data_IF_311142672466
#
_entry.id   IF_311142672466
#
_cell.length_a   1.000
_cell.length_b   1.000
_cell.length_c   1.000
_cell.angle_alpha   90.00
_cell.angle_beta   90.00
_cell.angle_gamma   90.00
#
_symmetry.space_group_name_H-M   'P 1'
#
loop_
_entity.id
_entity.type
_entity.pdbx_description
1 polymer ?
#
# COMPACT_ATOMS: atom_id res chain seq x y z
N UNK A 1 48.97 11.02 10.68
CA UNK A 1 48.97 9.89 11.40
C UNK A 1 47.68 9.54 12.55
N UNK A 2 47.62 8.11 13.40
CA UNK A 2 46.90 7.63 14.41
C UNK A 2 47.04 8.63 15.58
N UNK A 3 46.03 9.18 16.41
CA UNK A 3 45.71 7.78 17.07
C UNK A 3 44.15 7.11 17.53
N UNK A 4 44.32 5.90 17.62
CA UNK A 4 43.73 5.06 18.76
C UNK A 4 43.08 5.93 19.89
N UNK A 5 41.92 5.40 20.18
CA UNK A 5 41.72 5.54 21.64
C UNK A 5 40.72 3.96 21.89
N UNK A 6 41.07 2.84 22.23
CA UNK A 6 40.76 1.89 22.78
C UNK A 6 39.90 1.60 24.18
N UNK A 7 39.02 0.43 24.12
CA UNK A 7 38.05 0.08 25.57
C UNK A 7 36.93 0.69 26.31
N UNK A 8 35.96 0.37 26.68
CA UNK A 8 35.65 -0.91 26.86
C UNK A 8 33.96 -0.73 26.84
N UNK A 9 33.34 -2.02 27.20
CA UNK A 9 32.70 -2.81 28.36
C UNK A 9 31.11 -1.89 28.02
N UNK A 10 29.86 -2.41 28.73
CA UNK A 10 29.75 -3.92 28.43
C UNK A 10 27.73 -3.53 29.03
N UNK A 11 27.25 -4.77 28.53
CA UNK A 11 25.52 -5.04 29.56
C UNK A 11 25.12 -4.70 29.81
N UNK A 12 23.62 -4.32 28.95
CA UNK A 12 22.76 -5.02 30.08
C UNK A 12 21.06 -4.93 29.46
N UNK A 13 21.06 -6.22 28.71
CA UNK A 13 19.88 -7.33 28.85
C UNK A 13 19.31 -7.55 30.43
N UNK A 14 18.19 -7.17 30.20
CA UNK A 14 17.06 -8.34 31.12
C UNK A 14 15.88 -7.71 31.70
N UNK A 15 14.86 -8.37 31.35
CA UNK A 15 13.70 -8.90 31.79
C UNK A 15 12.56 -7.54 31.95
N UNK A 16 10.77 -7.62 31.91
CA UNK A 16 10.22 -8.14 32.13
C UNK A 16 8.83 -9.22 31.65
N UNK A 17 8.54 -10.45 31.40
CA UNK A 17 7.34 -10.86 30.96
C UNK A 17 6.54 -11.47 32.16
N UNK A 18 5.12 -10.75 31.62
CA UNK A 18 4.08 -12.29 31.99
C UNK A 18 2.60 -11.39 32.67
N UNK A 19 1.32 -10.96 32.06
CA UNK A 19 0.63 -12.01 32.25
C UNK A 19 -0.37 -11.60 34.00
N UNK A 20 -1.68 -11.03 33.62
CA UNK A 20 -2.69 -11.94 34.27
C UNK A 20 -3.93 -10.86 33.76
N UNK A 21 -4.50 -12.94 33.28
CA UNK A 21 -5.92 -12.60 32.88
C UNK A 21 -7.22 -12.75 34.20
N UNK A 22 -8.26 -12.14 33.66
CA UNK A 22 -9.55 -11.85 34.02
C UNK A 22 -10.86 -11.48 33.36
N UNK A 23 -11.33 -13.06 33.54
CA UNK A 23 -12.96 -12.57 32.59
C UNK A 23 -14.22 -11.99 33.43
N UNK A 24 -14.91 -11.02 32.88
CA UNK A 24 -16.00 -11.62 33.79
C UNK A 24 -16.96 -10.85 32.27
N UNK A 25 -18.53 -11.78 32.27
CA UNK A 25 -19.54 -11.63 31.14
C UNK A 25 -20.23 -10.12 31.82
N UNK A 26 -21.19 -9.58 30.49
CA UNK A 26 -22.05 -9.71 29.41
C UNK A 26 -23.53 -9.26 29.82
N UNK A 27 -23.35 -8.64 28.90
CA UNK A 27 -25.14 -8.05 28.46
C UNK A 27 -25.54 -7.80 26.97
N UNK A 28 -26.55 -8.44 26.90
CA UNK A 28 -27.45 -8.52 25.34
C UNK A 28 -28.05 -7.10 25.29
N UNK A 29 -27.21 -6.60 24.11
CA UNK A 29 -28.39 -5.37 23.06
C UNK A 29 -28.37 -5.58 21.44
N UNK A 30 -29.22 -5.52 21.30
CA UNK A 30 -29.12 -6.20 19.68
C UNK A 30 -28.55 -5.04 18.83
N UNK A 31 -27.29 -6.28 18.24
CA UNK A 31 -26.39 -5.53 16.99
C UNK A 31 -27.77 -5.49 15.57
N UNK A 32 -28.05 -3.95 15.59
CA UNK A 32 -28.13 -3.92 13.70
C UNK A 32 -27.14 -4.55 13.20
N UNK A 33 -26.89 -5.21 11.92
CA UNK A 33 -25.95 -5.95 11.03
C UNK A 33 -26.13 -4.74 10.12
N UNK A 34 -24.86 -3.67 10.63
CA UNK A 34 -24.15 -2.89 9.53
C UNK A 34 -23.46 -3.62 8.57
N UNK A 35 -23.66 -3.58 7.40
CA UNK A 35 -22.77 -4.50 6.38
C UNK A 35 -21.40 -3.43 6.66
N UNK A 36 -20.55 -4.28 7.08
CA UNK A 36 -19.11 -3.72 7.17
C UNK A 36 -18.68 -4.36 5.79
N UNK A 37 -18.36 -3.09 4.62
CA UNK A 37 -17.59 -3.91 3.55
C UNK A 37 -16.38 -3.89 3.96
N UNK A 38 -16.30 -5.25 4.67
CA UNK A 38 -15.20 -6.18 4.23
C UNK A 38 -15.21 -5.96 2.44
N UNK A 39 -14.22 -5.37 1.63
CA UNK A 39 -14.10 -5.82 0.64
C UNK A 39 -13.19 -6.88 0.63
N UNK A 40 -13.87 -8.20 1.15
CA UNK A 40 -13.54 -9.50 0.90
C UNK A 40 -12.76 -9.30 -0.13
N UNK A 41 -11.09 -10.55 0.08
CA UNK A 41 -10.35 -10.70 -1.08
C UNK A 41 -10.75 -11.68 -2.07
N UNK A 42 -12.25 -11.82 -2.18
CA UNK A 42 -13.23 -12.96 -2.74
C UNK A 42 -13.19 -12.98 -4.48
N UNK A 43 -12.86 -12.14 -5.43
CA UNK A 43 -13.00 -11.57 -6.56
C UNK A 43 -11.24 -10.96 -7.12
N UNK A 44 -10.79 -12.27 -7.98
CA UNK A 44 -9.88 -11.56 -8.62
C UNK A 44 -9.95 -9.87 -9.31
N UNK A 45 -8.85 -9.22 -8.96
CA UNK A 45 -8.76 -7.59 -9.17
C UNK A 45 -9.02 -7.81 -11.01
N UNK A 46 -9.79 -7.43 -11.61
CA UNK A 46 -10.37 -6.95 -13.01
C UNK A 46 -8.93 -6.42 -13.57
N UNK A 47 -8.51 -6.71 -14.55
CA UNK A 47 -7.60 -6.06 -15.36
C UNK A 47 -8.08 -4.83 -16.64
N UNK A 48 -7.93 -3.47 -15.58
CA UNK A 48 -8.98 -2.59 -16.47
C UNK A 48 -8.13 -2.30 -17.59
N UNK A 49 -9.60 -1.77 -18.71
CA UNK A 49 -8.85 -1.00 -19.56
C UNK A 49 -7.79 0.52 -19.47
N UNK A 50 -7.29 0.77 -19.99
CA UNK A 50 -6.52 1.95 -20.07
C UNK A 50 -7.68 3.19 -20.42
N UNK A 51 -8.33 2.85 -20.70
CA UNK A 51 -9.69 3.84 -21.20
C UNK A 51 -10.60 3.85 -20.13
N UNK A 52 -10.42 2.38 -19.37
CA UNK A 52 -11.83 2.44 -17.93
C UNK A 52 -11.28 3.39 -16.84
N UNK A 53 -12.47 3.91 -16.55
CA UNK A 53 -12.09 4.15 -15.04
C UNK A 53 -12.35 3.47 -13.64
N UNK A 54 -11.32 3.38 -12.99
CA UNK A 54 -11.54 2.41 -11.59
C UNK A 54 -12.57 2.83 -10.91
N UNK A 55 -13.35 1.75 -10.50
CA UNK A 55 -14.61 1.54 -9.91
C UNK A 55 -14.88 2.45 -8.45
N UNK A 56 -15.17 3.28 -8.38
CA UNK A 56 -15.94 4.15 -7.77
C UNK A 56 -16.05 3.22 -5.97
N UNK A 57 -15.65 3.98 -5.11
CA UNK A 57 -15.83 3.36 -3.83
C UNK A 57 -17.12 3.86 -3.50
N UNK A 58 -17.74 5.22 -3.23
CA UNK A 58 -18.56 6.14 -3.11
C UNK A 58 -19.25 6.02 -4.35
N UNK A 59 -20.96 5.66 -4.24
CA UNK A 59 -21.78 5.88 -5.83
C UNK A 59 -21.77 7.36 -5.87
N UNK A 60 -22.17 7.50 -7.43
CA UNK A 60 -21.76 9.23 -7.82
C UNK A 60 -23.11 9.49 -7.41
N UNK A 61 -24.10 8.79 -6.91
CA UNK A 61 -25.65 9.86 -6.46
C UNK A 61 -25.13 10.05 -5.34
N UNK A 62 -24.63 8.99 -4.16
CA UNK A 62 -23.76 9.61 -2.71
C UNK A 62 -22.84 11.13 -2.65
N UNK A 63 -22.26 10.62 -3.77
CA UNK A 63 -21.09 11.63 -3.68
C UNK A 63 -21.71 13.33 -3.96
N UNK A 64 -22.84 13.53 -4.92
CA UNK A 64 -23.51 13.91 -5.34
C UNK A 64 -24.36 15.17 -3.83
N UNK A 65 -24.93 14.09 -3.22
CA UNK A 65 -25.51 14.86 -1.71
C UNK A 65 -25.17 14.79 -0.79
N UNK A 66 -23.73 14.19 -0.32
CA UNK A 66 -22.92 14.92 -0.07
C UNK A 66 -22.42 16.19 0.27
N UNK A 67 -21.76 16.90 -1.03
CA UNK A 67 -21.68 17.74 -1.84
C UNK A 67 -22.60 18.74 -1.56
N UNK A 68 -24.11 18.54 -2.00
CA UNK A 68 -25.55 19.08 -2.15
C UNK A 68 -25.43 19.49 -0.11
N UNK A 69 -25.12 18.62 0.60
CA UNK A 69 -25.03 18.66 2.45
C UNK A 69 -23.81 19.71 2.44
N UNK A 70 -22.77 19.74 1.94
CA UNK A 70 -21.62 20.40 2.22
C UNK A 70 -21.63 21.80 2.00
N UNK A 71 -22.46 21.92 0.80
CA UNK A 71 -22.72 23.65 0.55
C UNK A 71 -23.81 23.88 1.05
N UNK A 72 -24.64 23.61 1.26
CA UNK A 72 -25.84 24.44 2.36
C UNK A 72 -25.31 24.24 3.84
N UNK A 73 -24.69 23.68 4.13
CA UNK A 73 -23.65 24.12 5.47
C UNK A 73 -22.38 25.20 5.29
N UNK A 74 -21.98 25.39 4.13
CA UNK A 74 -21.12 26.65 4.03
C UNK A 74 -21.84 27.94 3.93
N UNK A 75 -23.39 28.21 3.63
CA UNK A 75 -24.18 28.84 3.77
C UNK A 75 -24.56 29.38 4.92
N UNK A 76 -24.47 28.75 5.87
CA UNK A 76 -25.01 29.24 7.24
C UNK A 76 -24.21 29.82 8.24
N UNK A 77 -22.75 30.34 7.57
CA UNK A 77 -21.99 30.89 8.47
C UNK A 77 -21.70 30.71 9.91
N UNK A 78 -21.83 29.41 9.97
CA UNK A 78 -21.72 28.89 11.62
C UNK A 78 -19.86 28.02 12.13
N UNK A 79 -19.58 28.58 12.44
CA UNK A 79 -18.23 27.54 13.04
C UNK A 79 -18.88 26.13 12.73
N UNK A 80 -17.48 25.19 12.28
CA UNK A 80 -18.00 23.56 12.19
C UNK A 80 -16.93 23.36 13.01
N UNK A 81 -16.84 22.39 14.10
CA UNK A 81 -16.39 22.23 14.84
C UNK A 81 -15.69 20.29 14.31
N UNK A 82 -14.34 20.22 13.56
CA UNK A 82 -13.90 19.83 12.89
C UNK A 82 -13.47 18.21 14.37
N UNK A 83 -13.34 17.06 13.82
CA UNK A 83 -12.99 16.03 14.48
C UNK A 83 -11.85 15.79 13.93
N UNK A 84 -10.87 15.13 15.11
CA UNK A 84 -9.53 14.65 14.51
C UNK A 84 -9.68 12.76 13.60
N UNK A 85 -9.28 13.15 12.46
CA UNK A 85 -7.67 14.00 12.12
C UNK A 85 -8.00 15.56 11.24
N UNK A 86 -9.08 15.83 10.76
CA UNK A 86 -10.09 16.58 9.91
C UNK A 86 -9.34 18.12 10.55
N UNK A 87 -9.25 18.21 11.78
CA UNK A 87 -9.11 19.36 12.69
C UNK A 87 -7.69 19.24 12.80
N UNK A 88 -6.53 18.27 12.23
CA UNK A 88 -5.56 18.86 12.23
C UNK A 88 -4.42 17.53 13.46
N UNK A 89 -5.03 17.41 14.67
CA UNK A 89 -4.76 16.81 15.49
C UNK A 89 -4.61 15.02 15.53
N UNK A 90 -3.63 13.89 15.98
CA UNK A 90 -3.60 13.10 15.98
C UNK A 90 -5.07 12.08 15.87
N UNK A 91 -5.90 11.14 15.92
CA UNK A 91 -6.19 10.44 16.49
C UNK A 91 -5.46 9.25 17.17
N UNK A 92 -5.35 9.76 18.73
CA UNK A 92 -4.65 9.17 19.60
C UNK A 92 -4.69 7.28 19.28
N UNK A 93 -5.80 6.73 19.31
CA UNK A 93 -5.54 5.14 19.60
C UNK A 93 -5.21 4.55 17.54
N UNK A 94 -5.61 5.42 16.80
CA UNK A 94 -4.57 4.84 15.71
C UNK A 94 -2.96 5.02 15.62
N UNK A 95 -2.24 6.05 16.26
CA UNK A 95 -1.06 5.99 16.86
C UNK A 95 0.05 4.81 16.64
N UNK A 96 -0.50 3.70 17.62
CA UNK A 96 -0.23 2.32 17.57
C UNK A 96 -0.46 1.26 16.34
N UNK A 97 -1.12 1.46 15.84
CA UNK A 97 -1.39 1.24 14.42
C UNK A 97 -0.59 1.84 13.29
N UNK A 98 -0.15 2.63 13.12
CA UNK A 98 0.80 3.27 12.44
C UNK A 98 2.03 2.81 12.61
N UNK A 99 2.45 2.74 13.68
CA UNK A 99 3.95 2.05 13.97
C UNK A 99 3.82 0.61 13.52
N UNK A 100 3.10 -0.40 13.79
CA UNK A 100 2.68 -1.64 13.67
C UNK A 100 2.56 -2.34 11.93
N UNK A 101 1.59 -0.80 11.35
CA UNK A 101 1.99 -1.15 9.87
C UNK A 101 3.23 -0.77 9.10
N UNK A 102 4.05 0.26 9.97
CA UNK A 102 4.99 0.60 9.31
C UNK A 102 6.15 -0.44 9.82
N UNK A 103 6.23 -1.02 11.18
CA UNK A 103 6.85 -2.03 11.04
C UNK A 103 6.59 -3.49 10.14
N UNK A 104 5.43 -3.76 10.24
CA UNK A 104 4.73 -5.02 9.36
C UNK A 104 5.32 -4.57 7.76
N UNK A 105 5.69 -3.44 7.68
CA UNK A 105 5.90 -3.07 6.24
C UNK A 105 7.50 -3.21 5.90
N UNK A 106 8.49 -3.20 7.11
CA UNK A 106 10.12 -3.34 6.88
C UNK A 106 9.99 -4.69 6.69
N UNK A 107 9.27 -5.01 7.62
CA UNK A 107 9.61 -7.21 7.83
C UNK A 107 9.32 -7.82 6.40
N UNK A 108 8.22 -7.19 5.95
CA UNK A 108 7.53 -7.60 4.73
C UNK A 108 8.61 -7.54 3.47
N UNK A 109 9.25 -6.27 3.30
CA UNK A 109 10.46 -5.81 2.46
C UNK A 109 11.25 -6.80 2.61
N UNK A 110 12.10 -6.70 4.11
CA UNK A 110 12.71 -8.05 4.27
C UNK A 110 12.69 -9.19 4.19
N UNK A 111 11.87 -9.66 4.01
CA UNK A 111 11.38 -11.38 3.84
C UNK A 111 11.56 -11.45 1.86
N UNK A 112 10.85 -10.70 1.53
CA UNK A 112 10.53 -10.45 0.23
C UNK A 112 11.78 -10.22 -0.57
N UNK A 113 12.59 -9.32 -0.51
CA UNK A 113 14.62 -9.51 -0.79
C UNK A 113 15.45 -10.85 -0.24
N UNK A 114 14.31 -11.75 0.30
CA UNK A 114 15.73 -12.86 0.71
C UNK A 114 14.57 -13.70 0.10
N UNK A 115 13.85 -13.47 -0.32
CA UNK A 115 13.10 -15.13 -0.63
C UNK A 115 13.14 -14.89 -2.59
N UNK A 116 13.04 -13.64 -3.13
CA UNK A 116 13.50 -13.01 -4.44
C UNK A 116 14.91 -14.11 -4.49
N UNK A 117 15.66 -14.38 -4.25
CA UNK A 117 17.11 -14.96 -4.54
C UNK A 117 16.73 -16.56 -4.37
N UNK A 118 15.74 -17.06 -3.74
CA UNK A 118 15.77 -18.47 -3.99
C UNK A 118 14.10 -18.95 -5.04
N UNK A 119 13.26 -18.18 -5.09
CA UNK A 119 11.94 -18.09 -5.61
C UNK A 119 12.18 -17.52 -7.02
N UNK A 120 12.34 -18.34 -7.96
CA UNK A 120 12.43 -17.40 -9.27
C UNK A 120 11.00 -17.07 -9.80
N UNK A 121 11.76 -15.52 -9.94
CA UNK A 121 10.16 -14.55 -10.48
C UNK A 121 11.28 -14.03 -11.81
N UNK A 122 9.87 -14.18 -12.70
CA UNK A 122 9.99 -13.85 -14.45
C UNK A 122 9.00 -12.85 -14.66
N UNK A 123 9.06 -11.33 -15.23
CA UNK A 123 8.56 -11.04 -15.66
C UNK A 123 7.94 -10.62 -17.32
N UNK A 124 7.15 -10.32 -17.93
CA UNK A 124 7.38 -10.57 -19.48
C UNK A 124 7.66 -9.54 -19.70
N UNK A 125 8.96 -9.05 -20.40
CA UNK A 125 9.59 -7.60 -21.13
C UNK A 125 8.78 -6.98 -22.15
N UNK A 126 7.63 -7.43 -22.33
CA UNK A 126 6.53 -6.98 -23.60
C UNK A 126 5.51 -5.86 -22.92
N UNK A 127 4.58 -7.02 -21.86
CA UNK A 127 3.58 -6.89 -21.46
C UNK A 127 3.52 -6.57 -19.56
N UNK A 128 4.46 -6.98 -19.27
CA UNK A 128 4.74 -6.96 -17.74
C UNK A 128 3.74 -7.81 -16.87
N UNK A 129 3.20 -8.77 -17.84
CA UNK A 129 2.77 -9.84 -16.59
C UNK A 129 4.16 -10.76 -16.27
N UNK A 130 3.54 -10.83 -14.62
CA UNK A 130 4.28 -11.14 -13.86
C UNK A 130 4.13 -13.32 -13.55
N UNK A 131 5.60 -14.02 -13.41
CA UNK A 131 5.29 -15.19 -12.82
C UNK A 131 6.05 -15.01 -12.09
N UNK A 132 5.68 -16.69 -10.93
CA UNK A 132 6.49 -16.44 -9.39
C UNK A 132 6.51 -18.36 -9.73
N UNK A 133 7.47 -18.68 -9.32
CA UNK A 133 8.02 -20.07 -10.06
C UNK A 133 8.77 -20.38 -11.25
N UNK A 134 9.35 -21.51 -10.92
CA UNK A 134 9.74 -22.19 -12.45
C UNK A 134 9.58 -23.67 -12.74
N UNK A 135 9.28 -24.11 -13.90
CA UNK A 135 9.35 -23.17 -15.09
C UNK A 135 8.12 -21.83 -14.73
N UNK A 136 8.68 -21.34 -15.82
CA UNK A 136 7.63 -20.12 -16.55
C UNK A 136 6.42 -20.59 -17.15
N UNK A 137 5.13 -20.35 -16.81
CA UNK A 137 3.90 -20.77 -18.16
C UNK A 137 3.82 -20.52 -19.44
N UNK A 138 2.92 -21.46 -19.99
CA UNK A 138 2.99 -21.12 -21.74
C UNK A 138 1.92 -20.79 -21.92
N UNK A 139 0.41 -19.79 -21.01
CA UNK A 139 -0.17 -19.18 -20.97
C UNK A 139 0.08 -18.10 -22.59
N UNK A 140 -0.94 -17.63 -23.41
CA UNK A 140 -0.51 -17.34 -24.43
C UNK A 140 -1.79 -15.71 -24.47
N UNK A 141 -1.26 -14.73 -23.06
CA UNK A 141 -1.94 -13.77 -23.09
C UNK A 141 -1.12 -12.53 -23.69
N UNK A 142 -0.12 -12.56 -23.72
CA UNK A 142 0.62 -11.62 -24.34
C UNK A 142 -0.24 -10.92 -25.54
N UNK A 143 -0.51 -9.68 -25.27
CA UNK A 143 -1.90 -8.63 -25.70
C UNK A 143 -1.44 -7.06 -25.56
N UNK A 144 -0.24 -6.87 -26.43
CA UNK A 144 1.11 -5.31 -26.52
C UNK A 144 1.28 -5.16 -27.33
N UNK A 145 1.54 -4.09 -28.18
CA UNK A 145 2.05 -3.83 -29.18
C UNK A 145 3.45 -4.02 -29.21
N UNK A 146 4.21 -4.85 -30.08
CA UNK A 146 5.36 -6.16 -30.25
C UNK A 146 5.16 -7.27 -29.77
N UNK A 147 3.92 -7.62 -29.27
CA UNK A 147 3.85 -8.95 -28.88
C UNK A 147 4.30 -9.61 -30.30
N UNK A 148 4.56 -11.25 -30.07
CA UNK A 148 4.58 -12.23 -30.83
C UNK A 148 2.43 -12.58 -31.70
N UNK A 149 2.47 -12.74 -32.70
CA UNK A 149 1.31 -13.35 -33.35
C UNK A 149 0.74 -14.78 -32.46
N UNK A 150 2.09 -15.32 -31.66
CA UNK A 150 1.77 -16.15 -30.99
C UNK A 150 0.70 -16.20 -29.65
N UNK A 151 1.04 -14.88 -29.56
CA UNK A 151 0.39 -13.87 -27.76
C UNK A 151 1.28 -15.22 -26.57
N UNK A 152 2.93 -15.61 -26.62
CA UNK A 152 3.58 -15.82 -26.36
C UNK A 152 4.06 -14.86 -25.49
N UNK A 153 4.54 -15.05 -24.10
CA UNK A 153 5.50 -14.05 -23.38
C UNK A 153 6.78 -14.29 -23.37
N UNK A 154 7.32 -13.19 -23.07
CA UNK A 154 8.95 -12.63 -23.50
C UNK A 154 9.26 -12.72 -21.92
N UNK A 155 9.78 -13.85 -21.05
CA UNK A 155 9.83 -13.84 -20.08
C UNK A 155 11.84 -13.11 -20.07
N UNK A 156 11.76 -12.59 -18.63
CA UNK A 156 13.19 -11.98 -18.32
C UNK A 156 13.02 -12.19 -16.71
N UNK A 157 14.42 -12.30 -15.84
CA UNK A 157 14.20 -12.29 -14.86
C UNK A 157 13.94 -11.63 -14.01
N UNK A 158 12.68 -11.52 -13.08
CA UNK A 158 12.38 -10.30 -12.28
C UNK A 158 12.48 -10.10 -10.96
N UNK A 159 11.88 -9.33 -10.15
CA UNK A 159 12.82 -8.52 -8.78
C UNK A 159 12.20 -8.66 -7.76
N UNK A 160 12.23 -7.55 -6.79
CA UNK A 160 11.18 -7.53 -5.56
C UNK A 160 10.33 -6.31 -6.35
N UNK A 161 10.40 -5.41 -7.14
CA UNK A 161 9.37 -4.60 -8.05
C UNK A 161 8.05 -4.93 -8.35
N UNK A 162 8.87 -5.95 -9.59
CA UNK A 162 7.82 -6.95 -9.87
C UNK A 162 6.69 -7.86 -9.15
N UNK A 163 7.22 -7.80 -7.37
CA UNK A 163 6.02 -8.70 -6.99
C UNK A 163 5.50 -7.80 -5.84
N UNK A 164 5.96 -6.80 -5.23
CA UNK A 164 5.69 -5.93 -4.49
C UNK A 164 5.72 -4.19 -5.16
N UNK A 165 5.29 -3.65 -6.03
CA UNK A 165 5.21 -2.44 -6.73
C UNK A 165 5.13 -1.48 -5.97
N UNK A 166 5.83 -0.39 -5.71
CA UNK A 166 6.22 0.91 -5.55
C UNK A 166 4.97 2.02 -5.50
N UNK A 167 4.18 1.87 -4.81
CA UNK A 167 3.19 3.21 -4.89
C UNK A 167 3.83 4.32 -4.26
N UNK A 168 4.37 5.40 -4.34
CA UNK A 168 4.37 6.67 -4.26
C UNK A 168 3.19 7.84 -3.80
N UNK A 169 3.56 8.67 -2.94
CA UNK A 169 2.70 9.90 -2.46
C UNK A 169 3.57 10.87 -2.19
N UNK A 170 2.96 11.78 -2.53
CA UNK A 170 3.77 13.15 -2.01
C UNK A 170 3.89 13.25 -0.55
N UNK A 171 4.94 13.77 0.10
CA UNK A 171 5.32 13.92 1.40
C UNK A 171 4.13 15.31 1.65
N UNK A 172 3.13 15.12 2.68
CA UNK A 172 2.53 16.54 3.73
C UNK A 172 3.18 17.19 4.44
N UNK A 173 4.03 17.68 4.83
CA UNK A 173 4.28 18.86 5.90
C UNK A 173 3.05 19.33 6.46
N UNK A 174 2.15 19.77 5.97
CA UNK A 174 1.12 20.17 6.39
C UNK A 174 -0.12 19.33 6.25
N UNK A 175 -0.72 18.36 6.80
CA UNK A 175 -1.77 17.66 6.02
C UNK A 175 -3.09 18.52 5.75
N UNK A 176 -3.37 19.83 6.42
CA UNK A 176 -4.48 21.07 6.32
C UNK A 176 -4.36 21.69 5.08
N UNK A 177 -2.95 21.81 5.16
CA UNK A 177 -2.47 23.10 4.07
C UNK A 177 -3.17 22.86 2.66
N UNK A 178 -2.19 23.32 1.67
CA UNK A 178 -2.52 23.72 0.53
C UNK A 178 -1.69 22.21 -0.40
N UNK A 179 -2.77 21.92 -0.88
CA UNK A 179 -2.54 20.15 -1.91
C UNK A 179 -0.78 20.67 -2.97
N UNK A 180 -0.46 20.04 -2.95
CA UNK A 180 0.79 20.26 -3.23
C UNK A 180 0.64 20.66 -5.05
N UNK A 181 1.15 21.87 -5.27
CA UNK A 181 0.99 22.21 -6.95
C UNK A 181 1.87 22.09 -7.67
N UNK A 182 1.71 22.26 -8.86
CA UNK A 182 2.47 21.50 -10.41
C UNK A 182 3.56 22.01 -10.04
N UNK A 183 3.86 23.33 -9.77
CA UNK A 183 5.20 24.12 -9.57
C UNK A 183 5.95 23.60 -8.49
N UNK A 184 5.61 23.44 -7.53
CA UNK A 184 6.34 22.98 -6.00
C UNK A 184 6.77 21.25 -6.28
N UNK A 185 5.90 21.21 -6.63
CA UNK A 185 6.02 19.26 -6.82
C UNK A 185 7.59 18.72 -6.89
N UNK A 186 8.62 19.32 -7.73
CA UNK A 186 9.99 18.67 -7.60
C UNK A 186 11.19 19.10 -6.78
N UNK A 187 10.48 20.33 -5.80
CA UNK A 187 10.83 20.21 -4.27
C UNK A 187 10.32 19.87 -3.24
N UNK A 188 9.08 19.02 -3.79
CA UNK A 188 8.34 18.30 -2.49
C UNK A 188 9.03 16.56 -2.44
N UNK A 189 8.79 16.19 -1.60
CA UNK A 189 9.72 14.60 -1.32
C UNK A 189 8.55 13.91 -1.89
N UNK A 190 8.66 12.81 -2.86
CA UNK A 190 7.79 11.62 -2.94
C UNK A 190 8.65 9.99 -2.06
N UNK A 191 7.62 9.78 -1.16
CA UNK A 191 7.62 8.84 -0.55
C UNK A 191 6.75 7.69 -0.35
N UNK A 192 6.87 6.14 -0.30
CA UNK A 192 5.82 4.98 -0.29
C UNK A 192 4.48 5.34 0.41
N UNK A 193 3.29 5.31 -0.31
CA UNK A 193 2.41 6.04 0.02
C UNK A 193 1.80 5.16 1.51
N UNK A 194 1.93 4.08 1.88
CA UNK A 194 1.89 3.49 3.03
C UNK A 194 2.30 4.26 3.97
N UNK A 195 3.92 4.55 3.43
CA UNK A 195 4.69 5.01 4.93
C UNK A 195 4.33 6.67 4.76
N UNK A 196 3.38 7.35 4.23
CA UNK A 196 2.92 8.42 4.09
C UNK A 196 1.69 8.45 4.69
N UNK A 197 1.04 7.51 4.68
CA UNK A 197 -0.04 6.86 5.37
C UNK A 197 0.43 7.17 7.06
N UNK A 198 1.36 5.86 7.27
CA UNK A 198 1.75 5.97 9.06
C UNK A 198 2.05 7.70 9.45
N UNK A 199 2.87 8.05 8.56
CA UNK A 199 3.24 9.35 8.97
C UNK A 199 2.24 10.53 9.34
N UNK A 200 1.45 10.20 8.42
CA UNK A 200 -0.05 10.89 9.06
C UNK A 200 -0.49 10.79 10.11
N UNK A 201 -0.31 9.52 10.25
CA UNK A 201 -1.32 9.02 11.53
C UNK A 201 -0.36 8.52 12.89
N UNK A 202 0.82 9.77 12.50
CA UNK A 202 1.67 10.06 13.96
C UNK A 202 2.81 8.84 14.33
N UNK A 203 3.29 7.67 13.19
CA UNK A 203 4.53 7.88 13.35
C UNK A 203 5.56 8.68 12.91
N UNK A 204 6.61 9.03 13.34
CA UNK A 204 7.66 10.06 13.10
C UNK A 204 8.76 9.50 12.51
N UNK A 205 9.00 9.86 11.21
CA UNK A 205 10.34 9.95 10.55
C UNK A 205 11.49 11.44 10.45
N UNK A 206 12.38 11.36 11.10
CA UNK A 206 13.24 12.41 11.00
C UNK A 206 13.23 13.14 9.52
N UNK A 207 13.36 12.03 8.64
CA UNK A 207 13.94 12.80 7.32
C UNK A 207 12.66 13.16 6.90
N UNK A 208 11.86 13.54 7.51
CA UNK A 208 9.67 13.30 6.53
C UNK A 208 9.31 14.10 7.92
N UNK A 209 9.84 14.99 8.22
CA UNK A 209 9.09 15.58 9.55
C UNK A 209 7.50 16.55 8.79
N UNK A 210 6.50 16.02 9.87
CA UNK A 210 5.22 16.46 9.78
C UNK A 210 4.79 17.32 10.70
N UNK A 211 3.69 18.15 10.39
CA UNK A 211 3.70 19.12 11.62
C UNK A 211 2.67 18.44 12.94
N UNK A 212 3.13 18.62 14.07
CA UNK A 212 2.16 18.00 14.70
C UNK A 212 1.34 19.38 15.02
N UNK A 213 -0.13 19.64 15.63
CA UNK A 213 -0.97 19.80 16.28
C UNK A 213 -1.35 20.11 17.16
N UNK A 214 -0.83 20.51 18.39
CA UNK A 214 -1.12 20.70 19.88
C UNK A 214 -2.89 21.28 20.18
N UNK A 215 -3.57 22.00 19.37
CA UNK A 215 -4.63 22.73 19.34
C UNK A 215 -5.05 22.46 17.33
N UNK A 216 -6.78 22.35 17.89
CA UNK A 216 -7.29 21.70 16.87
C UNK A 216 -7.49 22.89 15.21
N UNK A 217 -7.66 23.20 14.43
CA UNK A 217 -7.47 24.07 13.62
C UNK A 217 -9.34 23.99 13.81
N UNK A 218 -10.46 24.95 13.67
CA UNK A 218 -11.18 25.55 13.25
C UNK A 218 -11.96 25.89 11.94
N UNK A 219 -13.19 25.29 11.30
CA UNK A 219 -13.09 25.91 10.36
C UNK A 219 -15.31 26.90 10.42
N UNK A 220 -14.71 28.01 9.47
CA UNK A 220 -15.87 29.17 10.27
C UNK A 220 -15.74 29.35 8.50
N UNK A 221 -17.19 29.35 8.04
CA UNK A 221 -17.85 29.23 7.04
C UNK A 221 -16.72 29.06 5.42
N UNK A 222 -16.38 27.57 6.08
CA UNK A 222 -15.30 26.84 4.79
C UNK A 222 -13.91 27.66 4.87
N UNK A 223 -13.69 28.73 5.79
CA UNK A 223 -12.35 28.78 6.02
C UNK A 223 -11.78 28.39 7.15
N UNK A 224 -10.58 27.29 6.95
CA UNK A 224 -9.77 27.15 7.64
C UNK A 224 -8.80 28.06 8.82
N UNK A 225 -9.17 28.29 9.87
CA UNK A 225 -8.57 29.26 10.96
C UNK A 225 -7.58 28.46 11.40
N UNK A 226 -6.54 28.77 11.68
CA UNK A 226 -5.04 27.82 12.35
C UNK A 226 -4.99 28.80 13.56
N UNK A 227 -4.99 28.95 14.59
CA UNK A 227 -4.83 30.01 16.05
C UNK A 227 -3.12 29.79 15.96
N UNK A 228 -2.64 28.58 15.81
CA UNK A 228 -0.94 28.61 16.07
C UNK A 228 -0.08 28.99 14.77
N UNK A 229 -0.67 29.36 13.89
CA UNK A 229 -0.33 29.89 12.49
C UNK A 229 -0.19 31.18 13.34
N UNK A 230 -1.52 32.26 13.58
CA UNK A 230 -1.73 33.21 13.97
C UNK A 230 -1.34 34.36 14.68
N UNK A 231 -1.15 32.93 15.68
CA UNK A 231 -0.38 32.98 17.32
C UNK A 231 0.53 32.52 17.57
N UNK A 232 2.36 32.44 16.56
CA UNK A 232 3.29 31.76 17.20
C UNK A 232 4.03 31.50 18.66
N UNK A 233 3.58 30.77 19.67
CA UNK A 233 4.19 30.82 20.66
C UNK A 233 6.04 31.21 20.02
N UNK A 234 6.44 31.95 21.49
CA UNK A 234 7.47 32.31 21.57
C UNK A 234 8.72 31.15 21.39
N UNK A 235 8.83 30.28 21.50
CA UNK A 235 9.47 28.93 21.40
C UNK A 235 9.39 27.99 20.18
N UNK A 236 9.53 28.74 19.00
CA UNK A 236 9.26 28.17 18.16
C UNK A 236 11.03 27.63 17.76
N UNK A 237 11.37 26.37 18.07
CA UNK A 237 13.02 25.57 17.90
C UNK A 237 12.78 25.25 16.44
N UNK A 238 11.70 25.56 15.49
CA UNK A 238 11.41 25.04 14.46
C UNK A 238 11.84 26.08 12.91
N UNK A 239 12.95 27.18 13.60
CA UNK A 239 13.18 28.37 12.63
C UNK A 239 13.93 27.73 11.55
N UNK A 240 14.52 26.37 11.23
CA UNK A 240 15.70 25.54 11.03
C UNK A 240 14.80 24.37 10.15
N UNK A 241 14.12 23.86 10.05
CA UNK A 241 13.37 22.61 9.53
C UNK A 241 12.85 23.31 7.61
N UNK A 242 13.96 23.25 6.98
CA UNK A 242 13.68 23.18 5.63
C UNK A 242 13.14 22.24 4.86
N UNK A 243 11.65 22.81 4.75
CA UNK A 243 10.47 21.44 4.04
C UNK A 243 10.97 21.26 2.69
N UNK A 244 12.46 21.44 2.15
CA UNK A 244 12.84 20.99 1.26
C UNK A 244 13.98 21.07 1.16
N UNK A 245 14.63 19.61 0.26
CA UNK A 245 16.00 19.66 0.14
C UNK A 245 16.45 18.18 0.80
N UNK A 246 15.71 17.61 1.55
CA UNK A 246 16.15 16.32 1.84
C UNK A 246 17.22 15.50 1.49
N UNK A 247 16.79 15.56 -0.18
CA UNK A 247 17.96 14.73 -1.04
C UNK A 247 19.36 14.70 -0.72
N UNK A 248 19.64 15.78 -0.42
CA UNK A 248 21.36 15.64 0.36
C UNK A 248 21.48 14.87 1.42
N UNK A 249 20.34 14.76 2.37
CA UNK A 249 21.30 13.77 3.45
C UNK A 249 21.21 12.18 2.69
N UNK A 250 20.50 12.01 1.84
CA UNK A 250 20.43 10.57 1.82
C UNK A 250 21.87 10.19 1.16
N UNK A 251 22.57 10.35 0.65
CA UNK A 251 23.70 10.20 -0.06
C UNK A 251 24.91 9.81 1.61
N UNK A 252 24.56 9.88 3.05
CA UNK A 252 25.17 9.42 4.00
C UNK A 252 25.06 8.51 4.20
N UNK A 253 23.62 7.40 4.11
CA UNK A 253 23.39 6.18 4.71
C UNK A 253 23.35 5.72 4.32
N UNK A 254 23.80 5.34 2.82
CA UNK A 254 24.30 4.54 2.00
C UNK A 254 25.45 3.20 1.65
N UNK A 255 26.10 4.38 2.97
CA UNK A 255 27.47 3.08 2.56
C UNK A 255 27.71 2.20 3.90
N UNK A 256 26.92 2.16 5.17
CA UNK A 256 26.73 1.21 6.03
C UNK A 256 25.73 0.18 6.56
N UNK A 257 25.21 -0.85 5.36
CA UNK A 257 24.65 -2.08 5.18
C UNK A 257 25.35 -2.95 4.41
N UNK A 258 26.51 -2.87 4.78
CA UNK A 258 27.57 -4.42 4.24
C UNK A 258 26.36 -5.56 4.89
N UNK A 259 26.24 -6.50 4.50
CA UNK A 259 25.84 -8.00 4.58
C UNK A 259 26.72 -8.45 5.84
N UNK A 260 25.75 -8.53 6.85
CA UNK A 260 25.98 -10.34 7.49
C UNK A 260 25.14 -10.80 7.04
N UNK A 261 25.15 -11.85 6.56
CA UNK A 261 24.59 -13.16 6.30
C UNK A 261 25.21 -14.34 6.28
N UNK A 262 24.86 -14.63 7.46
CA UNK A 262 24.97 -16.12 8.20
C UNK A 262 23.41 -16.64 9.15
N UNK A 263 22.68 -16.79 8.32
CA UNK A 263 21.78 -17.66 9.11
C UNK A 263 21.64 -19.06 7.97
N UNK A 264 21.26 -20.01 8.46
CA UNK A 264 20.52 -21.35 7.88
C UNK A 264 19.24 -21.18 8.05
N UNK A 265 18.63 -19.88 6.73
CA UNK A 265 17.85 -19.32 6.99
C UNK A 265 16.47 -20.47 6.46
N UNK A 266 15.54 -20.62 7.13
CA UNK A 266 14.65 -21.76 7.05
C UNK A 266 13.55 -20.85 6.31
N UNK A 267 13.52 -21.00 4.70
CA UNK A 267 13.29 -20.03 3.70
C UNK A 267 11.51 -20.23 3.72
N UNK A 268 11.17 -21.36 4.56
CA UNK A 268 9.64 -21.31 5.11
C UNK A 268 9.45 -20.67 6.56
N UNK A 269 10.06 -20.49 7.05
CA UNK A 269 9.90 -19.43 8.09
C UNK A 269 9.79 -18.14 7.62
N UNK A 270 11.02 -17.62 6.62
CA UNK A 270 10.89 -16.38 6.46
C UNK A 270 9.52 -16.63 6.03
N UNK A 271 9.16 -17.12 5.17
CA UNK A 271 7.64 -16.95 3.65
C UNK A 271 6.52 -16.95 4.95
N UNK A 272 6.40 -17.60 6.20
CA UNK A 272 5.58 -17.48 7.03
C UNK A 272 5.12 -16.38 7.80
N UNK A 273 6.69 -15.71 7.74
CA UNK A 273 6.59 -14.26 8.10
C UNK A 273 6.29 -13.05 7.62
N UNK A 274 6.30 -13.54 6.54
CA UNK A 274 6.42 -12.55 5.32
C UNK A 274 4.91 -12.69 4.68
N UNK A 275 4.57 -13.56 4.95
CA UNK A 275 2.73 -13.75 4.84
C UNK A 275 2.01 -12.97 5.69
N UNK A 276 2.20 -13.27 7.32
CA UNK A 276 2.20 -12.27 8.10
C UNK A 276 2.10 -10.94 8.34
N UNK A 277 3.43 -10.62 7.98
CA UNK A 277 3.85 -9.28 7.92
C UNK A 277 2.76 -8.93 6.84
N UNK A 278 2.55 -9.10 5.34
CA UNK A 278 1.73 -8.64 4.17
C UNK A 278 -0.03 -8.50 4.67
N UNK A 279 -0.34 -9.81 5.42
CA UNK A 279 -1.50 -9.48 6.21
C UNK A 279 -1.79 -8.43 7.13
N UNK A 280 -0.94 -8.29 7.84
CA UNK A 280 -1.08 -7.10 9.21
C UNK A 280 -0.65 -6.23 8.50
N UNK A 281 0.25 -5.44 7.72
CA UNK A 281 0.23 -4.23 6.74
C UNK A 281 -0.96 -3.74 6.08
N UNK A 282 -1.46 -4.61 5.56
CA UNK A 282 -2.90 -4.30 4.61
C UNK A 282 -4.01 -4.36 5.56
N UNK A 283 -4.27 -4.89 6.76
CA UNK A 283 -5.35 -4.90 7.46
C UNK A 283 -5.17 -3.63 8.34
N UNK A 284 -3.68 -3.80 8.74
CA UNK A 284 -3.54 -2.35 9.31
C UNK A 284 -3.98 -0.80 8.62
N UNK A 285 -3.05 -1.03 7.73
CA UNK A 285 -3.62 0.18 6.66
C UNK A 285 -4.77 0.11 6.33
N UNK A 286 -5.64 -0.82 5.83
CA UNK A 286 -7.39 -0.66 5.58
C UNK A 286 -7.73 0.23 7.15
N UNK A 287 -7.65 0.07 8.66
CA UNK A 287 -8.02 0.76 10.07
C UNK A 287 -7.85 2.06 9.81
N UNK A 288 -6.19 2.69 9.06
CA UNK A 288 -5.72 3.80 9.02
C UNK A 288 -6.50 4.82 8.18
N UNK A 289 -6.71 3.98 6.77
CA UNK A 289 -7.34 4.48 5.83
C UNK A 289 -8.95 4.98 6.23
N UNK A 290 -9.93 4.19 7.08
CA UNK A 290 -11.28 5.12 7.72
C UNK A 290 -11.12 6.09 8.29
N UNK A 291 -9.79 6.55 8.70
CA UNK A 291 -9.95 8.04 9.54
C UNK A 291 -9.05 8.85 8.53
N UNK A 292 -7.94 8.42 8.26
CA UNK A 292 -7.01 8.97 7.57
C UNK A 292 -7.29 9.26 5.95
N UNK A 293 -7.90 10.04 5.00
CA UNK A 293 -8.31 9.94 3.62
C UNK A 293 -7.14 10.02 2.64
N UNK A 294 -7.33 9.10 1.71
CA UNK A 294 -6.28 8.82 0.74
C UNK A 294 -7.18 8.84 -0.58
N UNK A 295 -6.92 9.56 -1.24
CA UNK A 295 -7.20 10.01 -2.85
C UNK A 295 -6.46 8.93 -3.84
N UNK A 296 -7.09 8.28 -4.71
CA UNK A 296 -6.46 7.73 -5.86
C UNK A 296 -6.84 8.63 -7.21
N UNK A 297 -6.29 8.34 -8.49
CA UNK A 297 -7.11 9.14 -9.39
C UNK A 297 -7.36 7.91 -10.32
N UNK A 298 -8.64 7.81 -10.83
CA UNK A 298 -9.34 7.37 -11.52
C UNK A 298 -9.36 6.45 -12.65
N UNK A 299 -7.64 6.99 -13.15
CA UNK A 299 -7.55 6.65 -14.70
C UNK A 299 -6.22 6.18 -14.58
N UNK A 300 -4.84 6.72 -13.41
CA UNK A 300 -3.83 6.13 -13.74
C UNK A 300 -3.30 5.67 -12.22
N UNK A 301 -2.09 5.60 -11.86
CA UNK A 301 -1.83 4.57 -10.47
C UNK A 301 -1.43 5.57 -9.98
N UNK A 302 -1.48 7.03 -10.14
CA UNK A 302 -0.72 8.09 -9.06
C UNK A 302 -1.90 7.88 -7.66
N UNK A 303 -1.50 8.26 -6.40
CA UNK A 303 -2.14 8.08 -4.94
C UNK A 303 -2.00 9.83 -4.63
N UNK A 304 -2.47 10.21 -3.72
CA UNK A 304 -2.14 10.81 -2.44
C UNK A 304 -2.59 10.61 -1.30
N UNK A 305 -1.87 10.45 -0.25
CA UNK A 305 -2.67 10.57 1.07
C UNK A 305 -2.80 11.85 1.43
N UNK A 306 -4.15 11.95 2.04
CA UNK A 306 -4.35 13.31 2.25
C UNK A 306 -5.94 13.91 2.28
N UNK A 307 -6.26 14.48 2.42
CA UNK A 307 -7.73 14.76 2.16
C UNK A 307 -8.26 15.12 1.05
N UNK A 308 -6.92 15.99 0.40
CA UNK A 308 -6.77 16.48 -0.47
C UNK A 308 -6.06 15.85 -2.01
N UNK A 309 -5.96 15.50 -2.97
CA UNK A 309 -5.41 15.15 -4.05
C UNK A 309 -4.48 16.50 -4.17
N UNK A 310 -3.24 15.76 -4.88
CA UNK A 310 -2.62 17.00 -5.64
C UNK A 310 -2.55 17.64 -6.68
N UNK A 311 -2.11 19.31 -6.93
CA UNK A 311 -2.69 19.99 -7.97
C UNK A 311 -1.81 19.92 -9.46
N UNK A 312 -0.99 18.75 -9.51
CA UNK A 312 0.07 18.50 -10.29
C UNK A 312 -0.70 18.19 -11.45
N UNK A 313 0.01 18.58 -13.06
CA UNK A 313 -0.88 18.46 -13.98
C UNK A 313 -0.73 17.27 -14.82
N UNK A 314 0.51 16.13 -14.17
CA UNK A 314 1.05 15.12 -14.84
C UNK A 314 0.69 13.99 -15.19
N UNK A 315 -0.83 13.92 -15.19
CA UNK A 315 -1.77 13.22 -15.56
C UNK A 315 -1.74 12.69 -16.77
N UNK A 316 -1.26 11.36 -17.17
CA UNK A 316 -1.19 11.24 -18.86
C UNK A 316 -1.82 9.63 -19.62
N UNK A 317 -3.23 9.90 -18.19
CA UNK A 317 -3.91 8.78 -18.59
C UNK A 317 -5.26 9.28 -19.62
N UNK A 318 -5.90 8.53 -19.67
CA UNK A 318 -7.35 8.32 -20.76
C UNK A 318 -7.60 9.93 -20.51
N UNK A 319 -8.38 10.49 -21.77
CA UNK A 319 -9.13 12.36 -21.76
C UNK A 319 -8.22 12.78 -20.58
N UNK A 320 -6.91 12.51 -20.63
CA UNK A 320 -5.80 13.80 -19.70
C UNK A 320 -5.60 15.06 -20.64
N UNK A 321 -5.80 15.37 -21.52
CA UNK A 321 -5.80 16.42 -22.42
C UNK A 321 -6.78 17.23 -21.99
N UNK A 322 -8.37 16.52 -22.01
CA UNK A 322 -9.61 17.58 -21.78
C UNK A 322 -9.63 17.83 -20.21
N UNK A 323 -8.67 17.17 -19.55
CA UNK A 323 -8.44 17.82 -18.02
C UNK A 323 -7.34 18.55 -17.53
N UNK A 324 -6.69 19.08 -19.03
CA UNK A 324 -5.66 19.55 -18.44
C UNK A 324 -4.06 18.93 -17.63
N UNK A 325 -4.14 17.79 -18.12
CA UNK A 325 -3.16 16.93 -17.58
C UNK A 325 -3.65 16.59 -15.78
N UNK A 326 -5.06 17.18 -15.41
CA UNK A 326 -5.11 17.24 -14.24
C UNK A 326 -5.70 15.43 -13.56
N UNK A 327 -5.35 15.35 -12.32
CA UNK A 327 -6.08 14.27 -12.24
C UNK A 327 -7.61 14.11 -11.70
N UNK A 328 -7.74 12.98 -11.90
CA UNK A 328 -9.38 12.40 -11.55
C UNK A 328 -9.68 12.12 -10.28
N UNK A 329 -9.69 12.70 -9.11
CA UNK A 329 -9.25 12.21 -7.65
C UNK A 329 -10.56 11.42 -7.67
N UNK A 330 -10.38 10.25 -6.26
CA UNK A 330 -11.55 9.57 -5.55
C UNK A 330 -10.77 9.32 -4.63
N UNK A 331 -11.63 8.17 -3.75
CA UNK A 331 -11.27 7.53 -2.14
C UNK A 331 -10.33 6.40 -3.52
N UNK A 332 -9.36 6.28 -2.52
CA UNK A 332 -8.36 5.22 -2.45
C UNK A 332 -8.96 3.80 -2.09
N UNK A 333 -8.54 2.46 -2.03
CA UNK A 333 -8.49 1.09 -1.60
C UNK A 333 -7.22 0.73 -0.99
N UNK A 334 -7.62 -0.43 -0.43
CA UNK A 334 -5.90 -0.57 0.34
C UNK A 334 -4.89 -0.95 -1.25
N UNK A 335 -6.15 -1.61 -2.27
CA UNK A 335 -5.72 -2.22 -3.51
C UNK A 335 -4.76 -1.10 -4.34
N UNK A 336 -5.22 0.34 -4.10
CA UNK A 336 -4.30 1.47 -4.90
C UNK A 336 -3.23 1.90 -3.96
N UNK A 337 -3.06 1.90 -2.40
CA UNK A 337 -1.61 1.44 -1.84
C UNK A 337 -0.50 0.76 -2.01
N UNK A 338 -1.08 -0.70 -2.18
CA UNK A 338 -0.81 -1.95 -2.32
C UNK A 338 -1.01 -2.46 -3.44
N UNK A 339 -0.46 -2.55 -4.42
CA UNK A 339 -1.52 -3.31 -5.61
C UNK A 339 -1.64 -4.78 -5.68
N UNK A 340 -2.12 -5.07 -5.53
CA UNK A 340 -2.26 -7.02 -5.84
C UNK A 340 -1.55 -6.89 -7.74
N UNK A 341 -0.45 -7.55 -7.69
CA UNK A 341 -0.07 -8.26 -9.17
C UNK A 341 -0.44 -9.76 -9.29
N UNK A 342 -1.69 -9.70 -9.67
CA UNK A 342 -2.43 -11.00 -10.06
C UNK A 342 -1.12 -11.95 -10.84
N UNK A 343 -1.11 -13.31 -10.46
CA UNK A 343 -0.28 -14.00 -11.12
C UNK A 343 -1.12 -15.66 -10.90
N UNK A 344 -0.65 -16.20 -12.08
CA UNK A 344 -0.76 -17.97 -11.57
C UNK A 344 -0.61 -18.51 -10.45
N UNK A 345 -1.64 -19.27 -10.29
CA UNK A 345 -1.61 -20.04 -9.07
C UNK A 345 -0.91 -21.14 -9.65
N UNK A 346 0.60 -22.00 -8.40
CA UNK A 346 1.16 -23.58 -9.05
C UNK A 346 0.51 -23.76 -7.80
N UNK A 347 -0.24 -25.24 -8.22
CA UNK A 347 -0.39 -26.10 -7.06
C UNK A 347 0.68 -27.09 -6.53
N UNK A 348 1.16 -27.74 -5.87
CA UNK A 348 2.53 -28.47 -5.55
C UNK A 348 2.29 -29.54 -6.40
N UNK A 349 1.33 -29.84 -6.50
CA UNK A 349 1.55 -31.63 -7.32
C UNK A 349 2.18 -31.15 -8.71
N UNK A 350 2.51 -29.90 -8.96
CA UNK A 350 2.98 -30.00 -10.79
C UNK A 350 4.40 -29.41 -10.95
N UNK A 351 5.53 -29.04 -9.53
CA UNK A 351 6.47 -28.34 -9.80
C UNK A 351 7.57 -28.65 -10.64
N UNK A 352 7.40 -29.56 -11.55
CA UNK A 352 8.33 -29.54 -12.49
C UNK A 352 7.35 -29.81 -14.18
N UNK A 353 5.90 -29.22 -14.16
CA UNK A 353 5.32 -28.84 -15.53
C UNK A 353 4.99 -27.55 -15.54
N UNK A 354 5.27 -26.73 -17.08
CA UNK A 354 4.64 -25.51 -16.95
C UNK A 354 3.42 -25.39 -17.08
N UNK A 355 2.58 -24.05 -16.58
CA UNK A 355 1.16 -24.30 -16.37
C UNK A 355 1.00 -23.76 -18.45
N UNK A 356 -0.28 -24.41 -18.75
CA UNK A 356 -0.49 -24.59 -20.30
C UNK A 356 -1.37 -23.98 -20.47
N UNK A 357 -1.79 -23.08 -22.08
CA UNK A 357 -2.86 -22.46 -22.82
C UNK A 357 -4.06 -22.67 -22.33
N UNK A 358 -4.42 -24.40 -22.79
CA UNK A 358 -5.85 -25.18 -22.85
C UNK A 358 -5.93 -25.14 -21.61
N UNK A 359 -5.45 -25.20 -20.53
CA UNK A 359 -5.92 -25.54 -19.24
C UNK A 359 -5.97 -24.00 -18.39
N UNK A 360 -6.16 -22.63 -18.94
CA UNK A 360 -6.07 -21.59 -18.67
C UNK A 360 -7.47 -21.36 -17.54
N UNK A 361 -8.37 -21.50 -17.96
CA UNK A 361 -9.95 -21.65 -17.35
C UNK A 361 -10.10 -22.32 -16.20
N UNK A 362 -9.18 -23.20 -16.06
CA UNK A 362 -9.16 -23.99 -14.64
C UNK A 362 -8.17 -23.49 -13.55
N UNK A 363 -7.11 -22.82 -13.68
CA UNK A 363 -6.17 -22.17 -13.16
C UNK A 363 -6.55 -21.00 -12.10
N UNK A 364 -6.52 -20.80 -10.81
CA UNK A 364 -6.44 -19.76 -9.87
C UNK A 364 -5.47 -19.08 -10.07
N UNK A 365 -5.68 -17.53 -9.61
CA UNK A 365 -4.74 -16.41 -9.50
C UNK A 365 -4.75 -16.15 -7.97
N UNK A 366 -3.34 -15.49 -7.71
CA UNK A 366 -2.68 -15.21 -6.57
C UNK A 366 -1.82 -13.44 -6.52
N UNK A 367 -1.83 -12.78 -5.79
CA UNK A 367 -1.32 -11.87 -5.78
C UNK A 367 0.24 -12.45 -5.46
N UNK A 368 0.89 -11.53 -6.44
CA UNK A 368 2.32 -12.22 -6.82
C UNK A 368 3.11 -12.31 -5.31
N UNK A 369 3.20 -11.26 -4.47
CA UNK A 369 3.71 -11.40 -3.00
C UNK A 369 2.91 -12.84 -2.13
N UNK A 370 2.09 -13.14 -2.04
CA UNK A 370 1.39 -14.46 -1.61
C UNK A 370 2.01 -15.92 -2.43
N UNK A 371 1.92 -15.61 -3.69
CA UNK A 371 2.47 -16.45 -4.45
C UNK A 371 3.59 -17.01 -4.38
N UNK A 372 4.58 -15.83 -3.85
CA UNK A 372 5.76 -16.23 -3.46
C UNK A 372 5.92 -16.39 -2.15
N UNK A 373 5.27 -16.10 -1.29
CA UNK A 373 5.45 -17.13 0.03
C UNK A 373 4.81 -18.39 -0.15
N UNK A 374 3.74 -18.40 -0.61
CA UNK A 374 3.21 -19.99 -1.09
C UNK A 374 4.25 -21.01 -1.46
N UNK A 375 5.26 -20.49 -2.54
CA UNK A 375 5.85 -20.73 -3.21
C UNK A 375 6.87 -21.60 -2.12
N UNK A 376 7.44 -20.55 -1.16
CA UNK A 376 8.57 -21.05 -0.01
C UNK A 376 8.11 -21.79 0.96
N UNK A 377 6.72 -22.60 0.86
CA UNK A 377 6.16 -23.03 1.87
C UNK A 377 4.95 -22.84 2.86
N UNK A 378 4.67 -21.47 2.89
CA UNK A 378 3.67 -20.99 4.04
C UNK A 378 2.60 -21.16 3.33
N UNK A 379 1.61 -21.61 4.21
CA UNK A 379 0.07 -21.88 4.08
C UNK A 379 -0.19 -20.69 3.87
N UNK A 380 -1.33 -20.75 3.01
CA UNK A 380 -2.19 -19.94 2.51
C UNK A 380 -3.73 -19.37 2.99
N UNK A 381 -3.89 -18.37 3.42
CA UNK A 381 -5.05 -17.90 4.33
C UNK A 381 -5.98 -18.66 3.80
N UNK A 382 -7.34 -18.79 4.25
CA UNK A 382 -8.88 -19.07 3.86
C UNK A 382 -9.20 -18.22 2.76
N UNK A 383 -9.15 -16.57 3.29
CA UNK A 383 -9.35 -15.43 2.11
C UNK A 383 -9.12 -15.69 0.83
N UNK A 384 -7.86 -16.47 0.39
CA UNK A 384 -7.39 -16.54 -1.07
C UNK A 384 -8.05 -18.21 -1.44
N UNK A 385 -8.71 -19.09 -0.88
CA UNK A 385 -9.21 -19.94 -1.40
C UNK A 385 -10.20 -19.73 -2.28
N UNK A 386 -10.93 -18.85 -3.23
CA UNK A 386 -11.79 -18.80 -3.91
C UNK A 386 -10.69 -18.29 -5.46
N UNK A 387 -9.63 -17.31 -5.04
CA UNK A 387 -8.76 -16.86 -5.67
C UNK A 387 -7.74 -18.44 -6.65
N UNK A 388 -7.34 -19.30 -5.25
CA UNK A 388 -6.95 -20.11 -5.73
C UNK A 388 -7.07 -21.22 -6.52
N UNK A 389 -8.90 -21.30 -6.62
CA UNK A 389 -9.85 -22.07 -7.30
C UNK A 389 -9.70 -23.76 -6.69
N UNK A 390 -9.84 -23.87 -5.31
CA UNK A 390 -9.34 -25.08 -5.01
C UNK A 390 -10.38 -26.21 -4.93
N UNK A 391 -11.86 -25.56 -4.75
CA UNK A 391 -12.71 -26.56 -5.72
C UNK A 391 -12.83 -26.75 -7.08
N UNK A 392 -11.98 -26.51 -7.63
CA UNK A 392 -12.10 -26.85 -8.81
C UNK A 392 -10.91 -27.44 -8.96
N UNK A 393 -11.51 -28.57 -9.75
CA UNK A 393 -10.55 -30.05 -10.27
C UNK A 393 -10.36 -29.54 -11.75
N UNK A 394 -8.50 -30.00 -12.05
CA UNK A 394 -8.18 -29.46 -13.05
C UNK A 394 -7.70 -30.67 -13.71
N UNK A 395 -8.41 -30.74 -15.12
CA UNK A 395 -8.67 -32.28 -15.61
C UNK A 395 -7.54 -32.08 -16.48
N UNK A 396 -6.86 -33.71 -16.82
CA UNK A 396 -5.99 -33.75 -17.73
C UNK A 396 -6.10 -33.34 -19.35
N UNK A 397 -4.64 -32.94 -19.42
CA UNK A 397 -4.30 -32.32 -20.92
C UNK A 397 -5.89 -33.30 -22.15
N UNK A 398 -5.65 -34.52 -22.17
CA UNK A 398 -6.53 -35.47 -22.59
C UNK A 398 -7.93 -35.56 -23.00
N UNK A 399 -8.42 -35.31 -20.93
CA UNK A 399 -9.83 -35.14 -20.43
C UNK A 399 -10.24 -34.13 -20.94
N UNK A 400 -9.61 -32.72 -21.38
CA UNK A 400 -9.88 -31.43 -21.58
C UNK A 400 -10.77 -31.49 -23.02
N UNK A 401 -9.79 -32.51 -23.83
CA UNK A 401 -10.96 -32.45 -25.46
C UNK A 401 -12.00 -33.18 -25.10
N UNK A 402 -12.56 -33.55 -23.97
CA UNK A 402 -13.56 -34.09 -24.14
C UNK A 402 -14.94 -33.58 -23.33
N UNK A 403 -14.32 -32.30 -23.05
CA UNK A 403 -15.30 -31.50 -22.55
C UNK A 403 -16.36 -30.49 -23.13
N UNK A 404 -17.27 -30.90 -23.97
CA UNK A 404 -18.08 -30.38 -24.46
C UNK A 404 -19.16 -28.99 -24.27
#
# INVERSE_FOLDING_TARGET
MLPRHVQTLGDLLERFKLVHFSKLRGIHGHFCLWYSTLSTCNEIPKKLNKFERKPLVTSFNELKREAGLKKKERQMVHEIVLQPPENGMLVKNLIPVAHEVFAARCELLSCVSRLVNYTAIYACSLCGEVHVGHPPHKIRTCDVKGSPSSKEHSWVKGGVEHVLPLVESFHLYDRIGRAVSHNEMLEVDRIPAIVELCVQAGFDIPEYPTRRRTFPVYCVAGRIIDFEKRFPKEMSLGADIEAHGFWYKKKKLNEDTNSMVMHSDNIQAIAVLGMKAWEKMCIGASKLMEKYPVQTCGYCPEVQVGPKGHRVRNCQAFKHQMRDGQHAWQKATINDLAPPVCVYHIRDQQATKPLVNELKRYYGMLPAVVELFAQAGAPVGKNYASMMREDVVIPEIDEEKWVV
#
